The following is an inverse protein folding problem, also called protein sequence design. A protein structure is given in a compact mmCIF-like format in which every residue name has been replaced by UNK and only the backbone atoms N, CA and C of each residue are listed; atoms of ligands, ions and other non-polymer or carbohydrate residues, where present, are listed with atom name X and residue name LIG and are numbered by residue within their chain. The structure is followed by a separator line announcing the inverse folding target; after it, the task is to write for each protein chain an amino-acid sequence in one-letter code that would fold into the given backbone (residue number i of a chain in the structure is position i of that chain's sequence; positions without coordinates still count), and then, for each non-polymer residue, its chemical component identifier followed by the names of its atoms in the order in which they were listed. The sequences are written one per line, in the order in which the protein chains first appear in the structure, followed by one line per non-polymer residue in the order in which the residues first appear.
data_IF_627953208155
#
_entry.id   IF_627953208155
#
_cell.length_a   1.000
_cell.length_b   1.000
_cell.length_c   1.000
_cell.angle_alpha   90.00
_cell.angle_beta   90.00
_cell.angle_gamma   90.00
#
_symmetry.space_group_name_H-M   'P 1'
#
loop_
_entity.id
_entity.type
_entity.pdbx_description
1 polymer ?
#
# COMPACT_ATOMS: atom_id res chain seq x y z
N UNK A 1 -11.13 7.80 23.21
CA UNK A 1 -10.44 6.64 22.90
C UNK A 1 -10.76 6.05 21.51
N UNK A 2 -9.54 6.41 21.29
CA UNK A 2 -8.98 5.68 19.24
C UNK A 2 -9.67 4.24 19.02
N UNK A 3 -10.24 3.70 18.37
CA UNK A 3 -10.18 2.36 17.89
C UNK A 3 -9.53 1.73 16.85
N UNK A 4 -8.73 1.00 16.67
CA UNK A 4 -8.01 0.74 15.68
C UNK A 4 -9.01 0.24 14.79
N UNK A 5 -9.05 0.74 13.18
CA UNK A 5 -9.53 0.50 12.28
C UNK A 5 -9.10 -1.05 12.07
N UNK A 6 -9.76 -1.27 11.73
CA UNK A 6 -9.82 -2.92 11.39
C UNK A 6 -10.34 -3.49 9.88
N UNK A 7 -9.04 -3.07 8.83
CA UNK A 7 -9.23 -3.77 7.84
C UNK A 7 -10.00 -4.88 7.31
N UNK A 8 -10.89 -5.35 6.58
CA UNK A 8 -11.18 -6.36 6.21
C UNK A 8 -10.52 -7.06 5.41
N UNK A 9 -10.75 -8.40 5.28
CA UNK A 9 -9.99 -9.29 4.31
C UNK A 9 -10.06 -8.98 3.15
N UNK A 10 -8.87 -8.56 2.32
CA UNK A 10 -8.74 -8.51 0.88
C UNK A 10 -9.31 -10.04 0.29
N UNK A 11 -10.22 -9.57 -1.14
CA UNK A 11 -10.15 -10.72 -1.82
C UNK A 11 -9.24 -10.92 -2.90
N UNK A 12 -9.32 -12.47 -3.19
CA UNK A 12 -7.82 -12.05 -4.31
C UNK A 12 -8.43 -11.61 -5.94
N UNK A 13 -8.96 -11.35 -6.14
CA UNK A 13 -9.29 -10.08 -6.91
C UNK A 13 -9.07 -8.65 -6.73
N UNK A 14 -9.03 -8.16 -5.15
CA UNK A 14 -8.52 -6.98 -4.92
C UNK A 14 -7.26 -6.96 -4.33
N UNK A 15 -6.53 -8.24 -4.27
CA UNK A 15 -5.17 -8.49 -3.84
C UNK A 15 -4.54 -8.25 -5.66
N UNK A 16 -5.23 -8.80 -6.61
CA UNK A 16 -4.42 -9.00 -7.88
C UNK A 16 -4.93 -7.64 -8.31
N UNK A 17 -5.37 -6.88 -8.08
CA UNK A 17 -5.99 -5.27 -8.19
C UNK A 17 -4.62 -4.36 -7.70
N UNK A 18 -4.42 -4.30 -6.41
CA UNK A 18 -3.47 -4.07 -5.47
C UNK A 18 -2.06 -4.18 -6.60
N UNK A 19 -1.48 -5.33 -6.34
CA UNK A 19 -0.42 -6.16 -6.87
C UNK A 19 -0.12 -5.52 -8.32
N UNK A 20 -1.65 -5.36 -9.33
CA UNK A 20 -0.54 -4.54 -10.43
C UNK A 20 -0.62 -3.18 -10.22
N UNK A 21 -1.42 -2.80 -9.67
CA UNK A 21 -0.98 -0.87 -9.23
C UNK A 21 0.38 -0.95 -8.63
N UNK A 22 1.12 -1.72 -7.64
CA UNK A 22 2.24 -1.46 -6.89
C UNK A 22 3.75 -2.02 -8.46
N UNK A 23 3.24 -3.05 -8.67
CA UNK A 23 3.77 -3.52 -9.85
C UNK A 23 4.24 -2.76 -11.04
N UNK A 24 3.59 -1.70 -11.28
CA UNK A 24 3.27 -0.67 -13.05
C UNK A 24 4.35 0.45 -12.05
N UNK A 25 4.12 0.79 -11.21
CA UNK A 25 5.14 1.73 -10.40
C UNK A 25 4.72 3.51 -11.21
N UNK A 26 4.09 3.66 -12.18
CA UNK A 26 4.23 4.73 -12.55
C UNK A 26 3.17 5.73 -12.80
N UNK A 27 1.92 5.58 -12.78
CA UNK A 27 0.75 6.18 -13.62
C UNK A 27 0.15 7.28 -12.41
N UNK A 28 0.04 6.95 -11.18
CA UNK A 28 -0.58 7.74 -10.15
C UNK A 28 0.44 7.44 -8.80
N UNK A 29 0.98 8.41 -8.15
CA UNK A 29 1.61 8.72 -6.80
C UNK A 29 1.16 8.21 -6.00
N UNK A 30 -0.02 8.80 -5.69
CA UNK A 30 -1.26 9.16 -4.76
C UNK A 30 -1.49 7.32 -5.07
N UNK A 31 -2.31 6.65 -6.44
CA UNK A 31 -2.85 5.15 -6.19
C UNK A 31 -1.86 4.76 -5.47
N UNK A 32 -0.58 4.94 -6.37
CA UNK A 32 0.78 3.73 -5.98
C UNK A 32 0.75 3.95 -4.27
N UNK A 33 0.77 4.79 -3.67
CA UNK A 33 0.90 4.89 -1.96
C UNK A 33 -0.06 4.19 -1.22
N UNK A 34 -1.20 4.48 -1.89
CA UNK A 34 -2.59 4.04 -1.11
C UNK A 34 -2.55 2.28 -1.65
N UNK A 35 -2.09 2.05 -2.68
CA UNK A 35 -2.38 0.76 -2.81
C UNK A 35 -1.04 0.09 -2.06
N UNK A 36 -0.04 0.00 -1.99
CA UNK A 36 1.21 -0.31 -1.02
C UNK A 36 0.53 -0.43 0.25
N UNK A 37 0.13 0.45 1.13
CA UNK A 37 -0.67 0.78 2.29
C UNK A 37 -1.38 0.09 2.40
N UNK A 38 -2.19 -0.23 1.89
CA UNK A 38 -3.47 -1.55 1.23
C UNK A 38 -3.01 -2.66 1.56
N UNK A 39 -1.82 -3.05 0.63
CA UNK A 39 -1.35 -4.45 0.48
C UNK A 39 -0.41 -4.51 1.85
N UNK A 40 0.58 -4.22 2.31
CA UNK A 40 1.00 -4.37 3.33
C UNK A 40 0.49 -4.49 4.69
N UNK A 41 -0.85 -3.41 5.20
CA UNK A 41 -1.36 -3.82 6.05
C UNK A 41 -2.40 -4.97 5.43
N UNK A 42 -2.95 -5.92 4.74
CA UNK A 42 -3.81 -6.78 4.25
C UNK A 42 -2.68 -8.25 4.71
N UNK A 43 -1.50 -8.06 4.10
CA UNK A 43 -0.37 -8.82 4.50
C UNK A 43 0.23 -8.77 5.98
N UNK A 44 -0.43 -8.22 7.14
CA UNK A 44 -0.26 -7.86 8.46
C UNK A 44 1.07 -7.40 8.77
N UNK A 45 1.46 -6.58 7.97
CA UNK A 45 2.92 -5.66 8.00
C UNK A 45 2.21 -4.72 9.27
N UNK A 46 3.72 -4.37 10.67
CA UNK A 46 2.73 -3.28 11.57
C UNK A 46 3.49 -1.91 10.76
N UNK A 47 2.77 -0.88 11.35
CA UNK A 47 2.31 0.23 11.09
C UNK A 47 4.14 0.80 10.64
N UNK A 48 4.37 0.91 11.62
CA UNK A 48 6.04 1.09 11.30
C UNK A 48 7.36 0.76 10.24
N UNK A 49 6.75 -0.48 9.99
CA UNK A 49 7.31 -1.58 8.52
C UNK A 49 6.72 -0.37 7.50
N UNK A 50 4.86 -0.36 7.50
CA UNK A 50 4.10 0.26 6.40
C UNK A 50 4.89 1.67 6.62
N UNK A 51 4.94 2.91 7.56
CA UNK A 51 5.53 4.00 7.17
C UNK A 51 6.73 4.06 6.54
N UNK A 52 7.89 2.91 7.13
CA UNK A 52 9.80 2.80 6.23
C UNK A 52 9.10 2.82 4.53
N UNK A 53 7.95 1.86 4.26
CA UNK A 53 8.28 1.39 2.60
C UNK A 53 7.20 2.65 2.25
N UNK A 54 6.46 3.54 2.64
CA UNK A 54 5.73 4.64 2.43
C UNK A 54 6.97 5.57 2.16
N UNK A 55 7.96 5.84 3.14
CA UNK A 55 8.93 7.06 3.36
C UNK A 55 9.92 6.02 2.09
N UNK A 56 10.07 5.13 1.86
CA UNK A 56 11.29 4.64 0.52
C UNK A 56 10.56 5.22 -0.76
N UNK A 57 9.02 5.26 -0.86
CA UNK A 57 8.45 5.77 -2.21
C UNK A 57 8.37 7.25 -2.01
N UNK A 58 9.10 7.99 -1.11
CA UNK A 58 9.04 10.04 -1.44
C UNK A 58 9.91 10.32 -2.25
N UNK A 59 11.18 9.34 -2.67
CA UNK A 59 11.89 9.77 -4.00
C UNK A 59 11.00 9.47 -4.85
N UNK A 60 10.43 10.59 -5.58
CA UNK A 60 9.72 10.66 -7.02
C UNK A 60 11.01 10.00 -7.68
N UNK A 61 9.94 8.98 -8.51
CA UNK A 61 10.07 8.29 -9.95
C UNK A 61 10.63 9.43 -11.02
N UNK A 62 11.77 10.19 -11.06
CA UNK A 62 11.96 10.92 -12.23
C UNK A 62 12.78 9.67 -12.62
N UNK A 63 12.75 9.27 -13.40
CA UNK A 63 13.46 8.58 -14.62
C UNK A 63 12.55 8.31 -16.14
#
# INVERSE_FOLDING_TARGET
MTQLVKVRRLTDQEGQKLQRIVRRGTMSTVRYRRAMILLASAGGNTVPVIACLVQAMRTPCAM
#
